data_IF_490017471155
#
_entry.id   IF_490017471155
#
_cell.length_a   1.000
_cell.length_b   1.000
_cell.length_c   1.000
_cell.angle_alpha   90.00
_cell.angle_beta   90.00
_cell.angle_gamma   90.00
#
_symmetry.space_group_name_H-M   'P 1'
#
loop_
_entity.id
_entity.type
_entity.pdbx_description
1 polymer ?
#
# COMPACT_ATOMS: atom_id res chain seq x y z
N UNK A 1 6.94 -21.85 3.74
CA UNK A 1 5.83 -21.29 4.04
C UNK A 1 4.43 -21.03 3.61
N UNK A 2 3.78 -21.24 3.39
CA UNK A 2 2.32 -21.09 3.09
C UNK A 2 1.33 -20.11 3.77
N UNK A 3 1.03 -19.39 3.09
CA UNK A 3 0.18 -17.94 3.76
C UNK A 3 -0.97 -17.72 2.75
N UNK A 4 -2.40 -17.22 3.72
CA UNK A 4 -3.55 -17.42 3.43
C UNK A 4 -3.55 -15.56 3.55
N UNK A 5 -4.36 -15.29 2.27
CA UNK A 5 -4.88 -13.78 2.30
C UNK A 5 -6.32 -13.73 2.33
N UNK A 6 -6.30 -12.37 3.38
CA UNK A 6 -8.11 -12.41 4.16
C UNK A 6 -8.50 -10.85 3.60
N UNK A 7 -9.26 -10.53 3.36
CA UNK A 7 -9.90 -9.17 3.32
C UNK A 7 -10.35 -8.45 4.58
N UNK A 8 -9.87 -7.41 5.06
CA UNK A 8 -10.73 -7.01 6.05
C UNK A 8 -11.41 -5.84 5.42
N UNK A 9 -12.79 -5.92 5.93
CA UNK A 9 -14.22 -5.43 5.78
C UNK A 9 -14.49 -4.32 6.56
N UNK A 10 -15.26 -3.44 6.13
CA UNK A 10 -15.70 -2.00 7.28
C UNK A 10 -16.14 -2.19 8.26
N UNK A 11 -16.99 -3.55 8.61
CA UNK A 11 -17.73 -4.08 9.58
C UNK A 11 -16.52 -4.38 10.87
N UNK A 12 -15.28 -4.89 10.07
CA UNK A 12 -14.43 -5.26 11.22
C UNK A 12 -13.44 -4.19 12.22
N UNK A 13 -14.35 -2.85 12.91
CA UNK A 13 -13.24 -2.39 13.40
C UNK A 13 -12.26 -2.13 14.57
N UNK A 14 -12.22 -3.54 14.57
CA UNK A 14 -11.33 -3.62 15.84
C UNK A 14 -9.97 -4.43 15.19
N UNK A 15 -10.34 -4.86 13.89
CA UNK A 15 -9.26 -5.21 12.85
C UNK A 15 -8.92 -3.92 11.81
N UNK A 16 -9.40 -2.99 11.50
CA UNK A 16 -8.64 -1.92 10.83
C UNK A 16 -8.23 -1.06 11.82
N UNK A 17 -8.61 -0.77 12.97
CA UNK A 17 -7.52 -0.04 14.06
C UNK A 17 -6.37 -0.54 14.31
N UNK A 18 -6.29 -2.13 14.22
CA UNK A 18 -4.99 -2.97 14.84
C UNK A 18 -3.88 -2.56 13.79
N UNK A 19 -4.67 -2.75 12.52
CA UNK A 19 -3.83 -2.56 11.10
C UNK A 19 -3.42 -1.48 10.93
N UNK A 20 -3.76 0.05 11.44
CA UNK A 20 -3.41 1.45 11.61
C UNK A 20 -2.48 1.46 12.63
N UNK A 21 -2.49 0.89 13.89
CA UNK A 21 -1.57 0.64 14.73
C UNK A 21 -0.02 -0.19 14.43
N UNK A 22 -0.47 -1.24 13.62
CA UNK A 22 0.72 -1.62 13.12
C UNK A 22 1.61 -1.41 11.98
N UNK A 23 0.71 -0.35 11.21
CA UNK A 23 1.50 0.29 9.94
C UNK A 23 2.22 1.77 10.93
N UNK A 24 1.85 2.05 11.95
CA UNK A 24 2.26 3.52 12.62
C UNK A 24 3.69 3.96 12.39
N UNK A 25 4.65 2.94 12.04
CA UNK A 25 6.12 2.92 12.00
C UNK A 25 6.09 3.94 10.43
N UNK A 26 4.87 4.00 9.35
CA UNK A 26 5.34 4.57 8.64
C UNK A 26 4.86 6.03 8.77
N UNK A 27 4.96 6.69 9.31
CA UNK A 27 4.78 8.05 9.83
C UNK A 27 6.35 8.52 9.51
N UNK A 28 7.25 7.63 10.01
CA UNK A 28 8.81 7.93 9.61
C UNK A 28 9.10 9.03 8.62
N UNK A 29 8.28 8.19 7.18
CA UNK A 29 8.40 8.72 5.90
C UNK A 29 7.20 9.68 5.66
N UNK A 30 5.95 8.57 6.11
CA UNK A 30 4.69 9.49 6.40
C UNK A 30 4.15 10.10 7.11
N UNK A 31 4.16 11.33 7.01
CA UNK A 31 4.34 12.47 8.79
C UNK A 31 2.27 12.58 8.84
N UNK A 32 2.10 12.53 7.81
CA UNK A 32 0.54 12.74 7.70
C UNK A 32 -0.30 11.51 7.80
N UNK A 33 0.38 9.99 7.76
CA UNK A 33 -0.15 8.81 7.99
C UNK A 33 -1.51 8.65 8.42
N UNK A 34 -1.50 8.90 9.77
CA UNK A 34 -2.72 8.67 10.37
C UNK A 34 -4.23 9.26 10.06
N UNK A 35 -3.76 10.92 9.79
CA UNK A 35 -5.07 11.46 9.11
C UNK A 35 -5.22 10.79 7.68
N UNK A 36 -4.84 10.32 6.48
CA UNK A 36 -4.57 9.69 5.77
C UNK A 36 -5.32 8.71 5.78
N UNK A 37 -4.89 7.56 6.73
CA UNK A 37 -5.70 6.51 7.34
C UNK A 37 -6.90 6.44 7.41
N UNK A 38 -6.86 7.67 8.25
CA UNK A 38 -8.40 7.47 9.17
C UNK A 38 -9.51 8.56 8.27
N UNK A 39 -8.84 9.05 7.19
CA UNK A 39 -10.05 10.39 6.46
C UNK A 39 -10.18 9.78 4.93
N UNK A 40 -9.10 8.78 4.75
CA UNK A 40 -9.36 8.01 3.53
C UNK A 40 -9.37 6.52 3.19
N UNK A 41 -8.93 6.39 4.26
CA UNK A 41 -9.04 4.93 4.00
C UNK A 41 -10.17 4.09 4.56
N UNK A 42 -10.07 4.47 5.97
CA UNK A 42 -11.68 3.95 7.33
C UNK A 42 -12.81 4.01 6.11
N UNK A 43 -12.96 5.75 5.60
CA UNK A 43 -13.97 6.01 4.77
C UNK A 43 -14.02 5.35 3.66
N UNK A 44 -13.47 5.09 2.75
CA UNK A 44 -13.19 4.64 1.31
C UNK A 44 -13.68 3.09 1.90
N UNK A 45 -13.56 2.05 2.61
CA UNK A 45 -13.73 0.88 2.93
C UNK A 45 -15.61 0.86 2.94
N UNK A 46 -16.13 1.77 3.23
CA UNK A 46 -17.33 1.79 2.87
C UNK A 46 -17.81 2.05 1.97
N UNK A 47 -17.21 2.41 0.98
CA UNK A 47 -17.97 3.18 -0.38
C UNK A 47 -17.34 1.97 -1.34
N UNK A 48 -16.37 1.10 -1.00
CA UNK A 48 -15.75 -0.02 -2.03
C UNK A 48 -14.62 0.72 -2.70
N UNK A 49 -13.97 2.35 -2.77
CA UNK A 49 -13.25 2.93 -2.81
C UNK A 49 -11.67 2.40 -2.67
N UNK A 50 -11.35 1.85 -1.08
CA UNK A 50 -10.62 1.33 -0.91
C UNK A 50 -10.62 -0.12 -0.04
N UNK A 51 -9.29 -1.22 -0.20
CA UNK A 51 -9.35 -2.40 0.69
C UNK A 51 -8.59 -2.53 0.93
N UNK A 52 -8.68 -3.29 1.81
CA UNK A 52 -7.35 -3.25 2.75
C UNK A 52 -7.47 -5.37 2.95
N UNK A 53 -6.21 -5.58 2.70
CA UNK A 53 -5.72 -7.32 2.36
C UNK A 53 -4.21 -7.44 3.56
N UNK A 54 -4.94 -8.79 4.51
CA UNK A 54 -3.46 -9.31 5.51
C UNK A 54 -3.21 -10.52 4.62
N UNK A 55 -1.72 -10.69 4.74
CA UNK A 55 -1.24 -11.94 4.74
C UNK A 55 -0.66 -12.97 6.02
N UNK A 56 -1.49 -13.81 6.40
CA UNK A 56 -1.27 -14.47 7.05
C UNK A 56 -0.37 -15.84 6.93
N UNK A 57 0.00 -15.98 7.81
CA UNK A 57 0.85 -17.46 8.04
C UNK A 57 -0.20 -18.58 8.47
N UNK A 58 -0.35 -19.53 7.36
CA UNK A 58 -1.20 -20.94 7.58
C UNK A 58 -0.63 -21.37 8.84
N UNK A 59 0.22 -21.42 9.69
CA UNK A 59 0.41 -22.11 10.88
C UNK A 59 0.35 -21.34 11.95
N UNK A 60 -0.15 -19.92 11.70
CA UNK A 60 -0.09 -19.02 12.84
C UNK A 60 -0.77 -17.76 12.40
N UNK A 61 -2.84 -18.06 12.47
CA UNK A 61 -3.55 -17.43 11.76
C UNK A 61 -3.26 -16.46 12.33
N UNK A 62 -2.86 -15.82 14.25
CA UNK A 62 -2.54 -14.99 14.84
C UNK A 62 -1.96 -13.96 14.14
N UNK A 63 -1.07 -14.31 13.32
CA UNK A 63 0.23 -13.34 12.91
C UNK A 63 0.04 -12.83 11.69
N UNK A 64 0.22 -11.59 11.74
CA UNK A 64 0.37 -10.88 10.16
C UNK A 64 1.44 -10.80 9.57
N UNK A 65 1.67 -11.43 8.36
CA UNK A 65 2.71 -11.62 7.46
C UNK A 65 2.95 -10.29 7.11
N UNK A 66 2.33 -9.60 6.01
CA UNK A 66 2.09 -8.40 5.38
C UNK A 66 0.76 -7.60 5.38
N UNK A 67 0.72 -6.61 4.88
CA UNK A 67 -0.63 -5.75 4.77
C UNK A 67 -0.55 -5.03 3.47
N UNK A 68 -1.79 -4.83 2.49
CA UNK A 68 -1.70 -4.33 1.69
C UNK A 68 -3.27 -3.56 1.93
N UNK A 69 -2.78 -2.41 0.58
CA UNK A 69 -4.21 -1.33 0.68
C UNK A 69 -3.92 -0.73 -0.81
N UNK A 70 -5.39 -1.44 -1.00
CA UNK A 70 -5.95 -0.68 -2.44
C UNK A 70 -6.77 0.24 -2.51
N UNK A 71 -6.49 0.99 -3.70
CA UNK A 71 -7.30 2.06 -4.12
C UNK A 71 -8.09 2.13 -5.64
N UNK A 72 -9.39 2.19 -5.54
CA UNK A 72 -10.26 2.26 -7.15
C UNK A 72 -11.50 3.31 -6.89
N UNK A 73 -11.14 3.94 -7.28
CA UNK A 73 -12.30 5.31 -7.12
C UNK A 73 -12.52 5.63 -8.50
N UNK A 74 -13.07 5.03 -9.56
CA UNK A 74 -12.98 4.85 -10.58
C UNK A 74 -12.03 5.97 -11.22
N UNK A 75 -11.35 6.52 -10.65
CA UNK A 75 -10.13 7.38 -12.04
C UNK A 75 -8.87 7.01 -11.55
N UNK A 76 -8.59 6.09 -10.29
CA UNK A 76 -7.01 5.76 -10.17
C UNK A 76 -7.02 4.44 -9.61
N UNK A 77 -6.44 3.66 -10.12
CA UNK A 77 -6.54 2.05 -9.94
C UNK A 77 -5.11 1.95 -9.02
N UNK A 78 -4.61 1.64 -8.08
CA UNK A 78 -3.33 2.21 -6.80
C UNK A 78 -2.87 1.30 -5.93
N UNK A 79 -2.26 0.58 -5.89
CA UNK A 79 -1.55 0.19 -4.54
C UNK A 79 -1.16 0.92 -3.72
N UNK A 80 -1.66 1.44 -2.15
CA UNK A 80 -1.75 2.54 -1.65
C UNK A 80 -0.64 2.27 -0.53
N UNK A 81 -0.41 1.14 0.18
CA UNK A 81 0.49 0.59 0.70
C UNK A 81 0.67 -0.86 0.85
N UNK A 82 2.14 -1.72 0.17
CA UNK A 82 2.43 -2.78 0.31
C UNK A 82 3.48 -3.01 1.13
N UNK A 83 3.31 -3.46 2.68
CA UNK A 83 4.26 -3.85 3.37
C UNK A 83 3.84 -5.48 3.82
N UNK A 84 5.80 -6.03 3.82
CA UNK A 84 5.68 -7.22 4.24
C UNK A 84 6.65 -7.36 6.06
N UNK A 85 6.77 -7.72 6.56
CA UNK A 85 6.84 -7.61 8.23
C UNK A 85 8.54 -8.64 7.55
N UNK A 86 9.30 -8.11 8.17
CA UNK A 86 11.04 -8.62 8.22
C UNK A 86 11.19 -10.24 8.07
N UNK A 87 10.57 -10.38 9.25
CA UNK A 87 10.32 -12.01 9.31
C UNK A 87 9.95 -13.08 7.81
N UNK A 88 8.79 -12.61 7.27
CA UNK A 88 7.88 -13.20 6.27
C UNK A 88 8.70 -12.28 4.86
N UNK A 89 9.90 -11.80 4.50
CA UNK A 89 10.21 -11.41 3.70
C UNK A 89 10.84 -12.47 2.92
N UNK A 90 10.81 -12.34 1.45
CA UNK A 90 11.42 -13.02 0.46
C UNK A 90 10.56 -14.61 0.59
N UNK A 91 9.67 -14.59 1.24
CA UNK A 91 8.70 -16.29 0.98
C UNK A 91 7.87 -16.01 0.47
N UNK A 92 7.50 -14.92 -0.80
CA UNK A 92 6.37 -14.85 -1.88
C UNK A 92 5.37 -13.94 -1.19
N UNK A 93 5.10 -13.84 -0.37
CA UNK A 93 4.16 -12.94 0.29
C UNK A 93 4.42 -11.15 -1.05
N UNK A 94 4.97 -10.60 -1.00
CA UNK A 94 4.97 -9.75 -2.03
C UNK A 94 4.52 -9.56 -3.14
N UNK A 95 4.92 -10.59 -3.93
CA UNK A 95 4.18 -11.25 -5.30
C UNK A 95 2.93 -11.80 -4.94
N UNK A 96 2.65 -12.35 -3.82
CA UNK A 96 1.07 -12.51 -3.85
C UNK A 96 -0.23 -11.42 -3.72
N UNK A 97 1.16 -10.36 -3.02
CA UNK A 97 0.45 -8.77 -3.14
C UNK A 97 0.00 -8.17 -4.70
N UNK A 98 1.21 -8.25 -5.45
CA UNK A 98 1.20 -7.52 -6.41
C UNK A 98 -0.02 -8.64 -7.15
N UNK A 99 0.19 -9.78 -7.69
CA UNK A 99 -0.85 -10.85 -8.34
C UNK A 99 -2.38 -10.34 -7.73
N UNK A 100 -2.66 -10.39 -6.40
CA UNK A 100 -3.84 -9.98 -5.98
C UNK A 100 -3.98 -8.53 -6.30
N UNK A 101 -3.54 -7.48 -6.19
CA UNK A 101 -4.03 -5.87 -6.71
C UNK A 101 -4.06 -5.75 -7.82
N UNK A 102 -3.43 -6.81 -9.08
CA UNK A 102 -3.39 -6.73 -10.43
C UNK A 102 -5.24 -7.63 -10.70
N UNK A 103 -5.40 -8.45 -9.96
CA UNK A 103 -6.83 -9.25 -10.17
C UNK A 103 -7.95 -8.23 -9.79
N UNK A 104 -7.49 -7.63 -8.35
CA UNK A 104 -8.80 -6.84 -7.86
C UNK A 104 -8.85 -5.64 -8.41
N UNK A 105 -7.89 -5.19 -8.58
CA UNK A 105 -8.11 -3.79 -9.76
C UNK A 105 -8.18 -4.07 -11.35
N UNK A 106 -8.46 -4.76 -11.74
CA UNK A 106 -8.40 -5.27 -13.15
C UNK A 106 -7.59 -4.79 -13.82
N UNK A 107 -6.40 -4.26 -13.75
CA UNK A 107 -5.14 -3.92 -14.58
C UNK A 107 -4.02 -4.62 -13.89
N UNK A 108 -2.93 -4.92 -15.19
CA UNK A 108 -2.08 -5.08 -15.23
C UNK A 108 -0.58 -4.34 -14.59
N UNK A 109 -0.66 -3.08 -14.57
CA UNK A 109 -0.38 -1.72 -14.40
C UNK A 109 -0.64 -0.98 -13.23
N UNK A 110 -1.41 -1.20 -12.29
CA UNK A 110 -1.83 -0.41 -11.08
C UNK A 110 -0.69 0.49 -10.69
N UNK A 111 -0.76 1.60 -10.47
CA UNK A 111 -0.33 2.53 -10.23
C UNK A 111 0.49 2.38 -8.34
N UNK A 112 1.58 2.99 -8.55
CA UNK A 112 2.29 2.31 -6.93
C UNK A 112 3.31 3.42 -6.85
N UNK A 113 3.62 4.03 -5.79
CA UNK A 113 4.92 4.82 -5.42
C UNK A 113 5.79 4.51 -4.30
N UNK A 114 6.81 4.23 -3.92
CA UNK A 114 8.00 4.55 -3.10
C UNK A 114 8.96 5.19 -2.84
N UNK A 115 9.21 5.78 -1.40
CA UNK A 115 10.14 6.43 -1.03
C UNK A 115 11.72 5.42 -1.35
N UNK A 116 12.43 7.14 -1.49
CA UNK A 116 13.77 6.28 -1.47
C UNK A 116 14.05 5.49 -0.29
N UNK A 117 13.77 5.33 0.64
CA UNK A 117 14.12 4.59 1.90
C UNK A 117 13.83 3.40 1.30
N UNK A 118 12.51 2.67 0.69
CA UNK A 118 12.19 1.28 0.10
C UNK A 118 12.37 0.96 -1.16
N UNK A 119 13.06 1.99 -2.06
CA UNK A 119 12.58 1.56 -3.14
C UNK A 119 14.02 0.31 -3.73
N UNK A 120 15.28 0.25 -3.15
CA UNK A 120 16.14 -1.03 -2.73
C UNK A 120 15.21 -2.70 -2.90
N UNK A 121 14.38 -1.81 -2.19
CA UNK A 121 13.46 -3.37 -1.71
C UNK A 121 12.23 -3.80 -2.86
N UNK A 122 11.77 -2.64 -3.18
CA UNK A 122 10.58 -2.78 -4.07
C UNK A 122 11.01 -2.90 -5.88
N UNK A 123 12.36 -2.51 -5.81
CA UNK A 123 12.58 -2.63 -7.34
C UNK A 123 12.86 -3.92 -7.94
N UNK A 124 13.52 -5.02 -7.24
CA UNK A 124 13.09 -6.30 -8.36
C UNK A 124 11.74 -6.64 -8.13
N UNK A 125 10.73 -6.74 -6.99
CA UNK A 125 9.75 -7.14 -7.17
C UNK A 125 8.45 -6.28 -8.21
N UNK A 126 8.94 -4.60 -8.75
CA UNK A 126 8.79 -4.37 -9.69
C UNK A 126 8.62 -4.59 -10.98
N UNK A 127 9.94 -4.83 -10.98
CA UNK A 127 10.69 -5.40 -12.58
C UNK A 127 10.39 -6.56 -13.18
N UNK A 128 10.28 -7.50 -11.85
CA UNK A 128 9.30 -8.69 -12.09
C UNK A 128 8.19 -8.98 -12.83
N UNK A 129 6.99 -7.73 -12.39
CA UNK A 129 5.20 -7.60 -12.84
C UNK A 129 5.73 -6.37 -14.19
N UNK A 130 6.54 -6.22 -14.59
CA UNK A 130 6.75 -5.41 -15.56
C UNK A 130 6.17 -3.87 -15.32
N UNK A 131 6.48 -3.28 -14.06
CA UNK A 131 6.06 -2.03 -13.74
C UNK A 131 7.04 -1.27 -14.46
N UNK A 132 6.41 0.19 -14.36
CA UNK A 132 7.75 1.02 -15.35
C UNK A 132 7.53 2.38 -14.61
N UNK A 133 8.92 2.66 -13.99
CA UNK A 133 9.30 4.07 -13.61
C UNK A 133 8.61 5.17 -14.57
N UNK A 134 8.22 5.91 -14.03
CA UNK A 134 7.80 7.20 -14.03
C UNK A 134 8.41 8.51 -14.18
N UNK A 135 8.50 8.74 -12.68
CA UNK A 135 9.30 10.34 -11.58
C UNK A 135 9.30 10.19 -10.27
N UNK A 136 10.46 10.83 -10.40
CA UNK A 136 10.79 11.17 -9.06
C UNK A 136 9.70 12.60 -8.69
N UNK A 137 10.11 12.42 -7.30
CA UNK A 137 9.33 13.80 -6.64
C UNK A 137 9.58 14.17 -5.44
N UNK A 138 10.81 15.21 -5.58
CA UNK A 138 11.57 15.33 -4.33
C UNK A 138 10.72 16.32 -3.21
N UNK A 139 10.55 15.81 -2.14
CA UNK A 139 10.09 16.31 -0.69
C UNK A 139 8.38 16.17 -1.00
N UNK A 140 7.84 15.20 -1.46
CA UNK A 140 6.19 15.10 -1.91
C UNK A 140 5.93 15.07 -0.41
N UNK A 141 5.94 14.14 0.40
CA UNK A 141 5.33 13.92 1.23
C UNK A 141 6.34 14.22 2.73
N UNK A 142 7.50 14.19 2.82
CA UNK A 142 8.44 14.44 3.91
C UNK A 142 9.56 15.54 3.09
N UNK A 143 10.29 16.49 3.54
CA UNK A 143 11.11 16.97 3.36
C UNK A 143 12.51 16.19 3.02
N UNK A 144 13.13 16.54 2.00
CA UNK A 144 14.33 15.43 2.23
C UNK A 144 14.12 14.07 1.76
N UNK A 145 13.33 13.99 1.31
CA UNK A 145 12.82 11.98 1.05
C UNK A 145 12.20 12.54 -0.33
N UNK A 146 12.36 11.72 -1.41
CA UNK A 146 11.81 11.61 -2.38
C UNK A 146 10.80 10.67 -2.91
N UNK A 147 9.91 10.66 -3.21
CA UNK A 147 9.03 9.67 -3.74
C UNK A 147 9.05 8.99 -5.31
N UNK A 148 9.05 8.16 -5.69
CA UNK A 148 8.90 7.38 -6.37
C UNK A 148 7.94 6.63 -7.20
N UNK A 149 6.94 7.42 -8.58
CA UNK A 149 5.90 6.43 -8.98
C UNK A 149 6.18 5.78 -10.31
N UNK A 150 5.62 4.58 -10.10
CA UNK A 150 5.65 3.45 -11.39
C UNK A 150 3.93 3.69 -11.57
N UNK A 151 3.89 3.33 -12.98
CA UNK A 151 2.84 3.13 -13.93
C UNK A 151 1.93 4.55 -13.82
N UNK A 152 2.43 5.75 -13.13
CA UNK A 152 1.30 6.57 -13.16
C UNK A 152 1.93 8.27 -12.54
N UNK A 153 1.71 9.04 -12.84
CA UNK A 153 2.28 10.44 -12.14
C UNK A 153 1.45 10.29 -10.85
N UNK A 154 1.81 11.48 -9.92
CA UNK A 154 1.34 11.69 -8.48
C UNK A 154 0.91 12.98 -8.87
N UNK A 155 -0.51 13.31 -8.21
CA UNK A 155 -0.88 14.64 -8.75
C UNK A 155 0.01 15.73 -8.37
N UNK A 156 0.29 17.02 -8.76
CA UNK A 156 0.69 18.17 -8.85
C UNK A 156 0.38 18.23 -7.37
N UNK A 157 1.24 18.78 -6.53
CA UNK A 157 1.37 19.47 -4.80
C UNK A 157 0.57 20.82 -5.02
N UNK A 158 -0.98 21.04 -4.86
CA UNK A 158 -1.70 21.52 -4.79
C UNK A 158 -3.30 21.66 -4.58
N UNK A 159 -3.16 20.53 -4.29
CA UNK A 159 -4.80 20.36 -3.72
C UNK A 159 -4.79 19.42 -2.15
N UNK A 160 -4.62 20.35 -1.23
CA UNK A 160 -4.71 19.93 0.28
C UNK A 160 -5.19 19.17 0.25
N UNK A 161 -6.69 19.08 0.11
CA UNK A 161 -8.05 17.94 -0.07
C UNK A 161 -7.76 16.45 -0.33
N UNK A 162 -6.50 16.35 -1.25
CA UNK A 162 -6.14 14.87 -1.51
C UNK A 162 -4.94 14.97 -0.81
N UNK A 163 -5.16 14.95 0.81
CA UNK A 163 -3.75 14.10 1.34
C UNK A 163 -3.54 12.69 0.92
N UNK A 164 -2.95 12.31 0.40
CA UNK A 164 -2.25 11.24 -0.80
C UNK A 164 -1.00 10.87 0.21
N UNK A 165 -0.86 10.37 1.60
CA UNK A 165 0.13 10.15 2.23
C UNK A 165 0.29 8.12 1.52
N UNK A 166 1.39 8.10 1.24
CA UNK A 166 2.01 6.91 1.15
C UNK A 166 1.07 5.84 0.07
N UNK A 167 0.50 6.55 -0.95
CA UNK A 167 -1.12 6.22 -1.82
C UNK A 167 0.34 5.50 -3.30
#
# INVERSE_FOLDING_TARGET
>A
MTFIINQIISSEAASIKKIGEILAFLKKDYPDFFAWYNNKVVPGLNVEQRQIYIATPENRIDEIAGVIILKDDGFEKKICTLYVFEKYRRQGVGSMFIELAINILGTKLPMITVSDSNKEEFVDLLDKYGFEYYQEYPSYYKNDISEHSYNGYLKANGNFNDFVVNE
#
